data_IF_439257585176
#
_entry.id   IF_439257585176
#
_cell.length_a   1.000
_cell.length_b   1.000
_cell.length_c   1.000
_cell.angle_alpha   90.00
_cell.angle_beta   90.00
_cell.angle_gamma   90.00
#
_symmetry.space_group_name_H-M   'P 1'
#
loop_
_entity.id
_entity.type
_entity.pdbx_description
1 polymer ?
#
# COMPACT_ATOMS: atom_id res chain seq x y z
N UNK A 1 0.36 15.95 -1.19
CA UNK A 1 -0.69 14.53 -0.60
C UNK A 1 0.10 13.20 0.23
N UNK A 2 1.43 13.10 -0.24
CA UNK A 2 2.69 12.31 -0.03
C UNK A 2 3.87 13.76 0.10
N UNK A 3 4.36 14.20 0.85
CA UNK A 3 5.25 14.56 1.00
C UNK A 3 6.73 14.36 1.82
N UNK A 4 7.93 13.62 1.09
CA UNK A 4 9.38 13.54 1.44
C UNK A 4 10.34 13.99 1.31
N UNK A 5 10.82 14.47 2.45
CA UNK A 5 12.16 15.63 2.24
C UNK A 5 13.85 15.43 2.48
N UNK A 6 14.12 14.71 2.04
CA UNK A 6 15.85 14.75 2.49
C UNK A 6 15.58 13.27 3.71
N UNK A 7 15.21 12.35 3.06
CA UNK A 7 15.01 11.22 4.45
C UNK A 7 15.81 10.36 4.16
N UNK A 8 16.25 10.16 5.50
CA UNK A 8 17.71 8.88 5.40
C UNK A 8 17.42 7.92 6.57
N UNK A 9 17.51 6.79 6.05
CA UNK A 9 17.74 5.65 6.56
C UNK A 9 18.61 4.50 6.85
N UNK A 10 19.28 4.36 7.75
CA UNK A 10 20.31 3.18 8.03
C UNK A 10 19.93 1.88 9.36
N UNK A 11 20.50 0.99 8.81
CA UNK A 11 20.20 -0.54 9.49
C UNK A 11 21.53 -0.86 10.12
N UNK A 12 21.65 -1.75 11.01
CA UNK A 12 22.45 -2.16 11.38
C UNK A 12 23.78 -1.43 11.97
N UNK A 13 23.54 -0.19 12.83
CA UNK A 13 24.00 0.52 13.46
C UNK A 13 25.21 1.55 12.08
N UNK A 14 24.53 1.43 11.48
CA UNK A 14 24.89 2.33 9.89
C UNK A 14 25.57 1.91 9.11
N UNK A 15 25.76 0.32 8.85
CA UNK A 15 26.33 -0.51 8.11
C UNK A 15 25.60 -0.52 6.54
N UNK A 16 24.23 -0.57 6.73
CA UNK A 16 23.45 -0.76 5.52
C UNK A 16 22.88 0.78 5.56
N UNK A 17 22.84 1.42 4.32
CA UNK A 17 22.50 2.84 3.56
C UNK A 17 21.42 2.60 2.70
N UNK A 18 20.29 2.33 3.98
CA UNK A 18 18.67 1.69 2.81
C UNK A 18 17.96 3.28 2.28
N UNK A 19 18.63 4.00 3.18
CA UNK A 19 18.13 5.45 2.32
C UNK A 19 19.15 6.52 2.50
N UNK A 20 20.00 7.28 1.64
CA UNK A 20 20.59 8.14 1.75
C UNK A 20 20.20 9.54 1.96
N UNK A 21 19.62 9.56 0.50
CA UNK A 21 19.15 11.01 0.51
C UNK A 21 17.13 11.07 -0.93
N UNK A 22 16.61 10.77 0.02
CA UNK A 22 15.35 10.34 -0.24
C UNK A 22 14.36 11.70 -0.30
N UNK A 23 14.08 12.63 -1.32
CA UNK A 23 12.98 13.66 -1.72
C UNK A 23 11.65 13.02 -2.46
N UNK A 24 10.27 12.84 -2.54
CA UNK A 24 9.34 12.72 -3.81
C UNK A 24 8.41 13.52 -3.14
N UNK A 25 7.16 13.63 -4.29
CA UNK A 25 5.77 14.22 -3.85
C UNK A 25 5.05 13.72 -4.86
N UNK A 26 3.84 13.04 -3.85
CA UNK A 26 2.77 12.30 -4.70
C UNK A 26 1.32 13.37 -4.57
N UNK A 27 0.97 13.47 -5.30
CA UNK A 27 -0.36 14.34 -5.27
C UNK A 27 -1.47 13.40 -4.96
N UNK A 28 -2.60 14.72 -4.59
CA UNK A 28 -4.08 13.79 -3.81
C UNK A 28 -4.71 12.94 -5.48
N UNK A 29 -5.06 11.44 -5.72
CA UNK A 29 -5.23 11.17 -6.48
C UNK A 29 -4.62 10.16 -7.25
N UNK A 30 -3.47 10.91 -7.52
CA UNK A 30 -2.59 10.05 -8.07
C UNK A 30 -2.19 8.61 -7.77
N UNK A 31 -1.59 7.77 -9.00
CA UNK A 31 -0.90 6.74 -8.80
C UNK A 31 0.37 6.87 -8.74
N UNK A 32 1.30 6.53 -8.53
CA UNK A 32 2.43 6.17 -8.53
C UNK A 32 3.28 5.11 -8.44
N UNK A 33 4.02 4.39 -9.17
CA UNK A 33 4.56 3.41 -9.40
C UNK A 33 6.12 3.47 -8.85
N UNK A 34 6.95 2.77 -7.78
CA UNK A 34 8.24 3.03 -7.22
C UNK A 34 8.94 1.50 -8.06
N UNK A 35 9.83 1.93 -8.39
CA UNK A 35 10.48 0.89 -9.68
C UNK A 35 12.32 0.67 -9.10
N UNK A 36 12.60 -0.24 -8.83
CA UNK A 36 14.08 -0.49 -9.00
C UNK A 36 14.86 -1.88 -8.43
N UNK A 37 15.76 -2.17 -7.98
CA UNK A 37 16.12 -3.68 -7.88
C UNK A 37 15.86 -3.22 -6.43
N UNK A 38 15.65 -5.50 -6.36
CA UNK A 38 16.09 -5.65 -4.67
C UNK A 38 16.90 -5.08 -4.02
N UNK A 39 15.91 -5.02 -2.48
CA UNK A 39 17.38 -4.05 -1.51
C UNK A 39 17.43 -2.78 -2.10
N UNK A 40 16.76 -2.04 -2.88
CA UNK A 40 17.33 -0.71 -3.58
C UNK A 40 16.23 0.45 -2.34
N UNK A 41 15.57 -0.16 -1.09
CA UNK A 41 15.42 0.94 -0.63
C UNK A 41 13.80 1.23 -0.69
N UNK A 42 13.10 0.40 -1.77
CA UNK A 42 11.63 0.94 -1.91
C UNK A 42 11.07 0.54 -0.82
N UNK A 43 10.50 -0.57 -0.33
CA UNK A 43 9.94 -0.98 0.56
C UNK A 43 10.00 -0.65 1.98
N UNK A 44 11.34 -0.13 2.58
CA UNK A 44 11.94 1.06 3.37
C UNK A 44 11.02 2.03 3.42
N UNK A 45 11.38 2.88 2.18
CA UNK A 45 10.64 4.24 2.27
C UNK A 45 8.83 3.83 2.23
N UNK A 46 8.14 2.75 1.63
CA UNK A 46 6.72 2.41 2.03
C UNK A 46 6.76 2.39 3.67
N UNK A 47 7.75 1.47 4.50
CA UNK A 47 7.49 1.96 5.68
C UNK A 47 7.93 2.63 6.66
N UNK A 48 8.58 3.88 5.97
CA UNK A 48 8.50 4.84 6.30
C UNK A 48 7.41 5.49 6.42
N UNK A 49 6.98 5.52 5.54
CA UNK A 49 5.91 6.93 4.92
C UNK A 49 4.39 5.89 5.67
N UNK A 50 4.34 4.68 6.31
CA UNK A 50 3.21 4.00 7.00
C UNK A 50 3.56 4.04 8.18
N UNK A 51 4.25 4.77 8.96
CA UNK A 51 4.57 4.50 10.25
C UNK A 51 5.20 3.21 10.59
N UNK A 52 5.49 2.13 9.54
CA UNK A 52 5.80 0.89 10.59
C UNK A 52 6.98 1.34 10.71
N UNK A 53 8.19 2.44 10.62
CA UNK A 53 9.91 2.26 11.09
C UNK A 53 9.66 4.21 11.27
N UNK A 54 11.04 4.65 11.63
CA UNK A 54 11.22 6.06 11.51
C UNK A 54 12.42 6.32 11.02
N UNK A 55 12.66 7.25 9.96
CA UNK A 55 13.88 7.59 9.76
C UNK A 55 14.64 8.02 10.45
N UNK A 56 15.71 8.26 10.12
CA UNK A 56 16.98 8.90 10.51
C UNK A 56 17.48 10.27 10.41
N UNK A 57 16.67 10.88 9.59
CA UNK A 57 16.89 12.23 9.07
C UNK A 57 15.61 12.62 7.81
N UNK A 58 15.68 13.91 7.88
CA UNK A 58 14.58 13.97 6.59
C UNK A 58 13.08 13.97 7.30
N UNK A 59 11.89 14.02 6.39
CA UNK A 59 10.64 15.13 7.14
C UNK A 59 9.58 13.70 6.24
N UNK A 60 8.72 13.40 6.53
CA UNK A 60 7.80 12.58 5.71
C UNK A 60 6.19 13.54 6.53
N UNK A 61 5.20 13.98 5.58
CA UNK A 61 4.13 14.27 5.74
C UNK A 61 3.05 13.84 4.78
N UNK A 62 1.92 13.58 5.32
CA UNK A 62 1.51 12.79 4.89
C UNK A 62 -0.22 13.21 5.00
N UNK A 63 -0.73 13.69 4.22
CA UNK A 63 -2.16 13.94 4.31
C UNK A 63 -2.38 15.82 5.23
N UNK A 64 -1.30 16.27 5.09
CA UNK A 64 -1.15 17.41 6.05
C UNK A 64 -0.14 16.66 7.40
N UNK A 65 0.10 15.79 7.51
CA UNK A 65 0.25 15.08 9.18
C UNK A 65 1.62 14.59 9.11
N UNK A 66 2.61 15.57 10.00
CA UNK A 66 4.10 14.98 10.59
C UNK A 66 3.69 13.51 10.90
N UNK A 67 4.45 12.55 9.66
CA UNK A 67 4.33 11.31 10.09
C UNK A 67 6.18 11.06 11.53
N UNK A 68 6.50 11.99 11.38
CA UNK A 68 7.89 11.74 12.53
C UNK A 68 7.50 11.85 14.14
N UNK A 69 6.39 12.76 13.99
CA UNK A 69 5.60 13.42 15.17
C UNK A 69 4.41 12.77 15.53
N UNK A 70 4.01 11.46 15.28
CA UNK A 70 2.52 11.15 15.21
C UNK A 70 2.91 10.27 16.60
N UNK A 71 1.94 11.05 17.83
CA UNK A 71 1.89 10.35 18.76
C UNK A 71 1.20 8.76 18.57
N UNK A 72 0.30 8.71 18.10
CA UNK A 72 -0.41 7.57 17.98
C UNK A 72 -0.67 6.86 16.23
N UNK A 73 0.44 5.99 15.75
CA UNK A 73 0.97 5.48 14.54
C UNK A 73 -0.30 4.60 14.19
N UNK A 74 -0.47 4.31 15.35
CA UNK A 74 -2.17 2.88 15.01
C UNK A 74 -2.79 3.56 14.92
N UNK A 75 -3.44 4.35 15.12
CA UNK A 75 -4.66 5.61 14.73
C UNK A 75 -4.29 5.88 13.30
N UNK A 76 -2.86 6.50 13.12
CA UNK A 76 -2.82 6.56 11.98
C UNK A 76 -3.08 5.65 10.87
N UNK A 77 -2.32 4.39 10.56
CA UNK A 77 -2.38 3.23 10.16
C UNK A 77 -3.82 2.67 9.74
N UNK A 78 -5.12 3.33 10.63
CA UNK A 78 -6.18 2.71 11.02
C UNK A 78 -7.38 3.79 9.85
N UNK A 79 -6.51 5.11 9.76
CA UNK A 79 -7.14 6.55 9.35
C UNK A 79 -6.88 6.36 8.33
N UNK A 80 -5.75 6.53 7.87
CA UNK A 80 -5.24 7.54 6.81
C UNK A 80 -4.45 6.89 5.71
N UNK A 81 -4.00 5.88 6.47
CA UNK A 81 -2.82 5.16 5.34
C UNK A 81 -3.52 3.66 5.88
N UNK A 82 -3.69 3.08 4.49
CA UNK A 82 -3.47 1.63 4.52
C UNK A 82 -2.28 0.89 3.48
N UNK A 83 -2.18 -0.79 4.23
CA UNK A 83 -1.19 -1.15 3.41
C UNK A 83 -2.08 -2.48 2.58
N UNK A 84 -1.42 -2.65 1.63
CA UNK A 84 -1.70 -4.13 0.36
C UNK A 84 -0.75 -4.77 0.04
N UNK A 85 0.12 -5.85 1.05
CA UNK A 85 1.37 -6.28 1.44
C UNK A 85 1.03 -7.21 0.00
N UNK A 86 2.69 -7.79 -0.63
CA UNK A 86 2.53 -9.06 -1.25
C UNK A 86 2.18 -10.43 -1.31
N UNK A 87 2.67 -10.59 0.57
CA UNK A 87 2.37 -11.92 1.07
C UNK A 87 1.16 -11.82 1.76
N UNK A 88 0.06 -10.88 1.34
CA UNK A 88 -1.58 -10.72 1.82
C UNK A 88 -1.19 -10.21 3.54
N UNK A 89 -0.71 -10.92 4.65
CA UNK A 89 -0.74 -11.13 5.66
C UNK A 89 -1.87 -10.68 6.61
N UNK A 90 -2.73 -12.31 6.23
CA UNK A 90 -3.93 -13.09 6.64
C UNK A 90 -3.66 -13.28 7.69
N UNK A 91 -4.64 -13.21 8.66
CA UNK A 91 -4.43 -14.30 9.70
C UNK A 91 -5.06 -15.14 9.67
N UNK A 92 -4.45 -16.56 9.78
CA UNK A 92 -5.23 -17.35 9.19
C UNK A 92 -6.18 -18.23 9.89
N UNK A 93 -6.19 -17.90 11.09
CA UNK A 93 -7.18 -18.37 12.39
C UNK A 93 -8.50 -17.71 11.76
N UNK A 94 -8.57 -16.03 11.40
CA UNK A 94 -9.99 -15.25 11.12
C UNK A 94 -10.17 -15.79 9.29
N UNK A 95 -11.92 -16.00 9.39
CA UNK A 95 -12.09 -15.61 7.90
C UNK A 95 -11.88 -14.49 7.02
N UNK A 96 -12.17 -14.47 5.94
CA UNK A 96 -12.23 -13.36 5.22
C UNK A 96 -13.07 -12.54 5.71
N UNK A 97 -14.20 -12.14 6.29
CA UNK A 97 -15.11 -10.78 6.96
C UNK A 97 -14.64 -11.05 8.10
N UNK A 98 -14.14 -11.59 9.00
CA UNK A 98 -13.07 -11.29 10.59
C UNK A 98 -12.09 -10.64 9.75
N UNK A 99 -10.89 -11.25 8.78
CA UNK A 99 -9.59 -10.31 8.42
C UNK A 99 -10.36 -8.56 7.99
N UNK A 100 -11.09 -8.74 7.13
CA UNK A 100 -11.63 -7.22 6.66
C UNK A 100 -12.09 -6.13 8.06
N UNK A 101 -12.28 -7.06 9.27
CA UNK A 101 -12.92 -6.21 10.45
C UNK A 101 -11.84 -6.08 11.07
N UNK A 102 -10.67 -6.31 11.18
CA UNK A 102 -9.51 -5.98 12.03
C UNK A 102 -9.04 -4.57 12.09
N UNK A 103 -9.18 -3.51 11.35
CA UNK A 103 -9.05 -2.17 11.31
C UNK A 103 -9.92 -1.77 11.53
N UNK A 104 -11.08 -2.04 11.91
CA UNK A 104 -12.42 -1.28 12.05
C UNK A 104 -12.58 -1.45 13.41
N UNK A 105 -11.76 -2.44 14.77
CA UNK A 105 -11.61 -2.63 15.85
C UNK A 105 -11.24 -1.68 16.95
N UNK A 106 -11.93 -0.67 17.91
CA UNK A 106 -11.98 0.05 18.23
C UNK A 106 -12.75 1.52 17.60
N UNK A 107 -13.12 1.49 16.34
CA UNK A 107 -13.20 2.27 15.86
C UNK A 107 -14.77 2.58 15.29
N UNK A 108 -15.31 1.22 14.76
CA UNK A 108 -16.81 1.04 14.65
C UNK A 108 -17.34 0.10 15.37
N UNK A 109 -18.65 0.11 15.50
CA UNK A 109 -19.29 -1.47 16.97
C UNK A 109 -19.51 -2.32 15.99
N UNK A 110 -19.79 -3.33 16.42
CA UNK A 110 -19.33 -4.81 15.85
C UNK A 110 -20.62 -5.23 15.48
N UNK A 111 -21.55 -4.67 14.86
CA UNK A 111 -22.59 -4.36 14.11
C UNK A 111 -22.53 -4.06 12.48
N UNK A 112 -21.56 -2.79 12.58
CA UNK A 112 -21.21 -1.71 11.38
C UNK A 112 -20.44 -2.39 10.99
N UNK A 113 -19.72 -2.99 11.75
CA UNK A 113 -17.63 -3.62 10.99
C UNK A 113 -18.11 -4.79 10.31
N UNK A 114 -19.09 -5.71 10.70
CA UNK A 114 -19.61 -6.84 10.06
C UNK A 114 -20.51 -6.51 8.32
N UNK A 115 -21.32 -5.81 8.71
CA UNK A 115 -21.86 -5.05 7.67
C UNK A 115 -20.66 -4.71 6.30
N UNK A 116 -19.76 -3.38 7.02
CA UNK A 116 -18.86 -3.21 6.30
C UNK A 116 -17.68 -4.05 5.33
N UNK A 117 -17.88 -4.75 6.71
CA UNK A 117 -16.78 -6.20 5.47
C UNK A 117 -17.00 -6.53 4.65
N UNK A 118 -18.90 -7.38 4.71
CA UNK A 118 -19.30 -7.41 3.68
C UNK A 118 -19.49 -6.86 2.49
N UNK A 119 -19.78 -5.47 2.67
CA UNK A 119 -19.92 -4.65 1.51
C UNK A 119 -18.23 -4.60 0.70
N UNK A 120 -17.46 -4.60 1.63
CA UNK A 120 -16.35 -4.23 1.06
C UNK A 120 -15.82 -6.06 -0.25
N UNK A 121 -16.06 -7.10 0.57
CA UNK A 121 -16.04 -7.97 0.40
C UNK A 121 -16.85 -8.35 -0.95
N UNK A 122 -18.26 -8.31 -1.26
CA UNK A 122 -18.91 -7.82 -2.26
C UNK A 122 -17.91 -7.21 -3.78
N UNK A 123 -17.43 -5.88 -2.95
CA UNK A 123 -17.11 -4.66 -3.82
C UNK A 123 -16.05 -5.46 -4.83
N UNK A 124 -14.87 -6.36 -4.11
CA UNK A 124 -14.06 -7.39 -4.44
C UNK A 124 -14.03 -8.27 -5.14
N UNK A 125 -15.84 -8.29 -5.47
CA UNK A 125 -16.04 -9.68 -5.96
C UNK A 125 -15.82 -11.36 -5.26
N UNK A 126 -16.04 -11.16 -4.05
CA UNK A 126 -15.60 -12.00 -3.28
C UNK A 126 -17.16 -12.25 -2.38
N UNK A 127 -18.45 -12.28 -2.99
CA UNK A 127 -19.54 -12.42 -1.98
C UNK A 127 -19.68 -13.53 -1.61
N UNK A 128 -19.15 -14.89 -2.01
CA UNK A 128 -19.65 -16.43 -2.05
C UNK A 128 -18.37 -16.62 -1.09
N UNK A 129 -17.40 -15.93 -1.14
CA UNK A 129 -16.27 -16.06 -0.14
C UNK A 129 -15.73 -15.68 1.43
N UNK A 130 -17.12 -14.90 1.54
CA UNK A 130 -17.41 -14.17 2.98
C UNK A 130 -16.60 -14.97 4.34
N UNK A 131 -17.18 -16.30 4.23
CA UNK A 131 -16.85 -17.14 5.42
C UNK A 131 -15.40 -18.35 5.11
N UNK A 132 -15.00 -17.73 3.51
CA UNK A 132 -13.93 -18.98 3.47
C UNK A 132 -12.45 -18.28 4.53
N UNK A 133 -11.71 -19.41 4.92
CA UNK A 133 -10.41 -19.23 5.48
C UNK A 133 -9.53 -18.92 4.53
N UNK A 134 -8.31 -18.08 4.64
CA UNK A 134 -7.32 -17.98 3.39
C UNK A 134 -6.31 -19.16 3.35
N UNK A 135 -6.43 -20.20 3.98
CA UNK A 135 -5.98 -21.59 3.35
C UNK A 135 -6.42 -22.28 2.53
N UNK A 136 -8.09 -21.40 2.61
CA UNK A 136 -8.81 -22.51 1.16
C UNK A 136 -9.14 -21.31 -0.09
N UNK A 137 -8.49 -20.25 0.21
CA UNK A 137 -8.56 -19.28 -1.07
C UNK A 137 -7.12 -19.13 -2.30
N UNK A 138 -7.35 -19.05 -3.42
CA UNK A 138 -6.55 -18.50 -4.19
C UNK A 138 -5.11 -17.55 -3.67
N UNK A 139 -4.98 -17.60 -4.27
CA UNK A 139 -3.43 -16.19 -4.24
C UNK A 139 -4.13 -14.94 -4.76
N UNK A 140 -5.09 -14.81 -5.59
CA UNK A 140 -6.14 -13.65 -6.27
C UNK A 140 -7.08 -13.52 -4.79
N UNK A 141 -7.61 -14.45 -4.80
CA UNK A 141 -8.42 -14.28 -3.42
C UNK A 141 -8.19 -14.20 -2.38
N UNK A 142 -7.20 -14.52 -1.97
CA UNK A 142 -6.32 -13.74 -0.95
C UNK A 142 -5.64 -12.07 -1.09
N UNK A 143 -5.29 -11.90 -1.92
CA UNK A 143 -5.07 -10.55 -2.47
C UNK A 143 -6.43 -9.60 -2.53
N UNK A 144 -7.36 -10.13 -2.90
CA UNK A 144 -8.58 -9.03 -3.12
C UNK A 144 -9.06 -9.25 -1.26
N UNK A 145 -9.00 -9.87 -0.56
CA UNK A 145 -9.70 -9.73 1.32
C UNK A 145 -8.32 -9.12 1.47
N UNK A 146 -7.39 -8.65 1.31
CA UNK A 146 -5.61 -7.90 1.82
C UNK A 146 -6.30 -6.10 1.41
N UNK A 147 -7.01 -6.52 0.17
CA UNK A 147 -7.51 -5.12 -0.67
C UNK A 147 -8.41 -4.43 0.01
N UNK A 148 -9.62 -5.74 0.30
CA UNK A 148 -10.81 -5.09 1.45
C UNK A 148 -10.60 -4.68 2.42
N UNK A 149 -9.56 -5.29 3.49
CA UNK A 149 -9.36 -4.85 4.35
C UNK A 149 -8.26 -3.69 4.82
N UNK A 150 -8.02 -3.36 3.68
CA UNK A 150 -6.73 -2.22 3.35
C UNK A 150 -8.11 -0.81 3.07
N UNK A 151 -9.23 -1.12 2.51
CA UNK A 151 -10.30 -0.68 2.61
C UNK A 151 -11.33 -0.40 3.60
N UNK A 152 -11.39 -0.84 4.65
CA UNK A 152 -12.13 -1.07 5.78
C UNK A 152 -12.75 0.27 6.66
N UNK A 153 -11.49 1.13 6.60
CA UNK A 153 -11.82 2.48 6.92
C UNK A 153 -11.14 3.94 6.33
N UNK A 154 -11.78 3.45 4.97
CA UNK A 154 -12.19 4.47 3.54
C UNK A 154 -10.68 5.51 3.89
N UNK A 155 -9.51 4.63 3.62
CA UNK A 155 -8.18 5.42 3.84
C UNK A 155 -7.91 6.29 2.82
N UNK A 156 -6.89 7.50 3.17
CA UNK A 156 -6.99 8.43 1.71
C UNK A 156 -5.30 8.03 0.96
N UNK A 157 -4.63 7.13 1.78
CA UNK A 157 -3.37 6.70 0.65
C UNK A 157 -3.71 4.82 1.02
N UNK A 158 -3.42 4.73 0.09
CA UNK A 158 -2.76 3.40 -0.30
C UNK A 158 -1.01 3.12 -0.44
N UNK A 159 -0.61 2.36 0.32
CA UNK A 159 0.48 1.89 0.28
C UNK A 159 0.78 0.47 -0.19
N UNK A 160 1.07 -0.14 -1.28
CA UNK A 160 1.27 -1.26 -2.21
C UNK A 160 2.22 -1.60 -2.26
N UNK A 161 2.83 -2.95 -1.37
CA UNK A 161 4.41 -3.28 -1.53
C UNK A 161 3.94 -4.98 -2.58
N UNK A 162 4.31 -4.89 -3.98
CA UNK A 162 4.53 -5.90 -4.79
C UNK A 162 3.46 -6.50 -4.83
N UNK A 163 1.66 -5.66 -5.04
CA UNK A 163 0.28 -6.36 -4.85
C UNK A 163 0.35 -7.30 -5.58
N UNK A 164 1.06 -7.72 -6.62
CA UNK A 164 0.78 -8.59 -8.13
C UNK A 164 2.04 -9.49 -7.98
N UNK A 165 3.11 -9.33 -7.23
CA UNK A 165 4.23 -10.05 -7.92
C UNK A 165 4.47 -11.64 -6.92
N UNK A 166 2.81 -12.51 -6.05
CA UNK A 166 2.84 -13.95 -5.96
C UNK A 166 1.91 -14.52 -6.78
N UNK A 167 1.44 -13.40 -7.83
CA UNK A 167 0.12 -13.85 -8.89
C UNK A 167 0.63 -14.13 -10.22
N UNK A 168 -0.45 -14.87 -11.17
CA UNK A 168 -0.11 -15.08 -12.41
C UNK A 168 -0.41 -14.03 -12.92
N UNK A 169 -0.05 -13.37 -14.29
CA UNK A 169 -0.49 -12.28 -15.01
C UNK A 169 -1.93 -12.24 -15.48
N UNK A 170 -2.96 -12.76 -15.67
CA UNK A 170 -3.92 -12.55 -15.93
C UNK A 170 -4.95 -12.14 -14.10
N UNK A 171 -4.38 -12.54 -13.23
CA UNK A 171 -5.25 -12.45 -11.75
C UNK A 171 -4.48 -11.30 -11.19
N UNK A 172 -2.76 -11.08 -11.83
CA UNK A 172 -2.18 -9.36 -11.42
C UNK A 172 -2.65 -8.76 -11.89
N UNK A 173 -3.38 -8.84 -13.03
CA UNK A 173 -4.22 -7.31 -14.13
C UNK A 173 -5.13 -7.35 -13.52
N UNK A 174 -6.17 -8.02 -12.96
CA UNK A 174 -7.38 -7.57 -12.20
C UNK A 174 -7.29 -7.35 -10.79
N UNK A 175 -6.14 -7.43 -9.95
CA UNK A 175 -5.68 -6.78 -8.83
C UNK A 175 -5.33 -5.34 -9.44
N UNK A 176 -4.55 -5.01 -10.03
CA UNK A 176 -4.54 -3.88 -10.86
C UNK A 176 -6.04 -3.00 -11.46
N UNK A 177 -6.39 -3.14 -11.67
CA UNK A 177 -7.97 -3.20 -12.35
C UNK A 177 -8.78 -2.39 -11.08
N UNK A 178 -8.68 -3.37 -9.94
CA UNK A 178 -8.99 -3.29 -8.80
C UNK A 178 -8.34 -2.00 -8.24
N UNK A 179 -7.40 -1.56 -8.26
CA UNK A 179 -6.86 -0.73 -7.80
C UNK A 179 -7.00 0.72 -8.04
N UNK A 180 -7.15 0.49 -9.38
CA UNK A 180 -7.42 1.75 -10.10
C UNK A 180 -8.78 1.84 -9.93
N UNK A 181 -9.63 1.26 -9.54
CA UNK A 181 -11.26 1.38 -9.88
C UNK A 181 -11.24 2.10 -8.29
N UNK A 182 -10.59 1.60 -7.07
CA UNK A 182 -10.69 1.96 -5.75
C UNK A 182 -9.83 3.24 -6.13
N UNK A 183 -8.88 4.08 -6.71
CA UNK A 183 -8.54 5.22 -6.90
C UNK A 183 -9.30 6.23 -7.36
N UNK A 184 -10.41 5.50 -8.59
CA UNK A 184 -11.18 6.37 -9.14
C UNK A 184 -12.08 6.55 -8.77
N UNK A 185 -13.06 5.86 -7.70
CA UNK A 185 -14.67 5.59 -7.27
C UNK A 185 -14.26 6.36 -5.62
N UNK A 186 -13.19 6.28 -5.15
CA UNK A 186 -12.49 6.74 -4.07
C UNK A 186 -11.68 8.27 -3.76
N UNK A 187 -11.09 8.55 -5.04
CA UNK A 187 -10.12 9.25 -4.52
C UNK A 187 -8.94 9.22 -3.86
N UNK A 188 -8.34 7.63 -3.83
CA UNK A 188 -7.47 7.45 -3.09
C UNK A 188 -6.69 7.80 -3.77
N UNK A 189 -5.07 8.46 -2.84
CA UNK A 189 -3.75 8.37 -3.25
C UNK A 189 -3.17 6.95 -3.77
N UNK A 190 -2.55 6.72 -4.70
CA UNK A 190 -1.58 5.07 -4.06
C UNK A 190 -0.14 5.08 -4.09
N UNK A 191 0.62 4.52 -3.06
CA UNK A 191 2.15 4.77 -3.84
C UNK A 191 2.50 3.18 -3.98
N UNK A 192 2.96 2.79 -5.15
CA UNK A 192 2.74 0.97 -5.18
C UNK A 192 4.56 0.80 -5.64
N UNK A 193 4.97 -0.10 -5.01
CA UNK A 193 6.35 -0.65 -5.28
C UNK A 193 6.04 -1.86 -6.18
N UNK A 194 6.46 -2.26 -7.06
CA UNK A 194 7.46 -3.36 -8.02
C UNK A 194 8.05 -3.45 -8.80
N UNK A 195 8.73 -4.09 -9.18
CA UNK A 195 9.85 -4.57 -10.43
C UNK A 195 9.27 -5.54 -11.39
N UNK A 196 7.85 -5.61 -11.85
CA UNK A 196 7.67 -4.94 -12.84
C UNK A 196 6.69 -4.13 -13.95
N UNK A 197 7.77 -3.84 -14.77
CA UNK A 197 7.80 -2.75 -15.92
C UNK A 197 6.52 -2.29 -16.12
N UNK A 198 5.76 -3.60 -16.79
CA UNK A 198 4.49 -3.43 -17.37
C UNK A 198 3.50 -2.88 -16.23
N UNK A 199 3.65 -3.73 -15.41
CA UNK A 199 3.17 -2.75 -13.66
C UNK A 199 3.22 -1.69 -13.69
N UNK A 200 4.42 -0.76 -13.64
CA UNK A 200 4.90 0.20 -13.46
C UNK A 200 4.13 1.33 -14.93
N UNK A 201 4.56 0.67 -15.87
CA UNK A 201 3.71 1.31 -16.61
C UNK A 201 2.09 1.65 -16.81
N UNK A 202 1.42 1.37 -15.91
CA UNK A 202 0.10 1.55 -15.74
C UNK A 202 -0.52 2.80 -14.66
N UNK A 203 0.83 3.24 -13.89
CA UNK A 203 1.13 4.04 -13.05
C UNK A 203 0.48 5.76 -13.88
N UNK A 204 0.17 6.74 -12.97
CA UNK A 204 0.17 8.06 -13.91
C UNK A 204 1.78 8.53 -14.04
N UNK A 205 2.85 7.91 -12.64
CA UNK A 205 4.01 9.00 -12.90
C UNK A 205 5.14 7.27 -12.05
N UNK A 206 6.43 7.09 -12.96
CA UNK A 206 7.13 6.27 -12.04
C UNK A 206 8.18 6.76 -11.62
N UNK A 207 8.19 6.32 -10.36
CA UNK A 207 9.95 7.36 -10.21
C UNK A 207 10.87 5.75 -9.83
N UNK A 208 12.29 6.01 -9.69
CA UNK A 208 12.74 5.37 -9.57
C UNK A 208 13.81 5.17 -8.42
N UNK A 209 13.88 4.29 -7.86
CA UNK A 209 15.01 4.27 -6.68
C UNK A 209 16.03 3.07 -6.90
N UNK A 210 16.98 3.59 -6.14
CA UNK A 210 18.59 2.82 -6.66
C UNK A 210 19.56 3.05 -5.60
N UNK A 211 20.14 2.38 -5.21
CA UNK A 211 21.36 2.70 -3.82
C UNK A 211 20.49 3.36 -3.13
N UNK A 212 19.41 3.23 -2.52
CA UNK A 212 18.98 4.39 -1.70
C UNK A 212 18.58 5.96 -2.12
N UNK A 213 18.90 6.32 -3.27
CA UNK A 213 18.55 7.48 -3.63
C UNK A 213 17.19 7.62 -5.01
N UNK A 214 16.65 8.21 -4.96
CA UNK A 214 15.61 8.41 -6.06
C UNK A 214 16.08 8.73 -7.58
N UNK A 215 15.76 8.99 -8.41
CA UNK A 215 16.12 8.65 -10.03
C UNK A 215 14.64 9.09 -10.47
N UNK A 216 14.91 10.51 -11.02
CA UNK A 216 13.82 10.78 -11.94
C UNK A 216 13.63 10.15 -13.07
N UNK A 217 13.42 9.23 -13.30
CA UNK A 217 12.93 8.58 -14.86
C UNK A 217 12.49 9.71 -15.59
N UNK A 218 13.54 9.57 -17.19
CA UNK A 218 13.03 10.31 -18.11
C UNK A 218 10.93 9.88 -18.09
N UNK A 219 10.16 10.62 -18.11
CA UNK A 219 9.10 10.19 -18.58
C UNK A 219 8.79 9.08 -19.43
N UNK A 220 8.20 8.05 -19.16
CA UNK A 220 7.60 7.13 -20.51
C UNK A 220 6.59 7.97 -20.52
N UNK A 221 6.96 8.77 -21.90
CA UNK A 221 5.07 9.33 -22.78
C UNK A 221 4.68 8.34 -22.60
N UNK A 222 3.01 8.60 -22.63
CA UNK A 222 1.97 7.41 -22.95
C UNK A 222 1.93 7.37 -24.39
N UNK A 223 2.26 5.87 -24.75
CA UNK A 223 2.06 5.45 -26.24
C UNK A 223 0.68 6.22 -26.95
N UNK A 224 0.61 7.05 -27.68
CA UNK A 224 -0.79 7.48 -28.20
C UNK A 224 -1.82 6.19 -28.98
#
# INVERSE_FOLDING_TARGET
MIDVEHVRKCFEGGRIAALVDVSLNVLAGELVALTGPSGGGKSTLLNLIGALDRPDAGSIVVDGMDVIGLDDPARYRARTVAFVFQFHNLITTLNAVENVQIPMLGIRPRAERERRARELLVEVGLAERVRSYPPTLSGGERQRVAIARALANDPRVLLADEPTGSLDTDTGTQILELLRRVRNERGATILMVTNDDAVAGQADRVLQIRDGVLRTSPALQPQR
#
